data_IF_921112171553
#
_entry.id   IF_921112171553
#
_cell.length_a   1.000
_cell.length_b   1.000
_cell.length_c   1.000
_cell.angle_alpha   90.00
_cell.angle_beta   90.00
_cell.angle_gamma   90.00
#
_symmetry.space_group_name_H-M   'P 1'
#
loop_
_entity.id
_entity.type
_entity.pdbx_description
1 polymer ?
#
# COMPACT_ATOMS: atom_id res chain seq x y z
N UNK A 1 48.40 -41.07 -10.47
CA UNK A 1 48.07 -39.69 -9.51
C UNK A 1 47.09 -38.73 -9.71
N UNK A 2 46.01 -39.36 -10.62
CA UNK A 2 45.02 -38.53 -11.19
C UNK A 2 43.42 -39.01 -10.81
N UNK A 3 43.55 -39.92 -10.31
CA UNK A 3 41.85 -40.63 -9.75
C UNK A 3 41.18 -39.89 -8.40
N UNK A 4 42.22 -39.97 -7.99
CA UNK A 4 42.00 -39.03 -6.25
C UNK A 4 42.12 -37.47 -6.39
N UNK A 5 42.23 -36.90 -7.33
CA UNK A 5 41.84 -35.72 -7.97
C UNK A 5 40.55 -35.05 -8.54
N UNK A 6 40.13 -35.79 -8.76
CA UNK A 6 39.02 -36.24 -9.84
C UNK A 6 37.96 -36.57 -8.65
N UNK A 7 38.16 -37.48 -8.08
CA UNK A 7 37.29 -37.34 -6.46
C UNK A 7 36.77 -36.63 -5.78
N UNK A 8 38.46 -35.77 -5.65
CA UNK A 8 38.57 -34.39 -4.62
C UNK A 8 37.78 -33.61 -4.69
N UNK A 9 37.76 -33.14 -6.17
CA UNK A 9 36.77 -32.10 -6.90
C UNK A 9 35.24 -32.47 -7.03
N UNK A 10 35.13 -33.85 -7.27
CA UNK A 10 33.61 -34.17 -7.29
C UNK A 10 33.25 -33.94 -6.19
N UNK A 11 33.84 -34.23 -5.19
CA UNK A 11 33.29 -34.48 -3.54
C UNK A 11 32.77 -32.54 -2.83
N UNK A 12 34.03 -31.63 -3.33
CA UNK A 12 33.95 -30.20 -3.33
C UNK A 12 32.76 -30.03 -4.04
N UNK A 13 32.15 -30.24 -5.40
CA UNK A 13 31.21 -29.63 -6.57
C UNK A 13 29.92 -29.75 -5.32
N UNK A 14 29.80 -31.22 -4.94
CA UNK A 14 28.47 -31.71 -4.01
C UNK A 14 28.18 -31.09 -2.95
N UNK A 15 29.33 -29.95 -2.40
CA UNK A 15 29.24 -29.70 -1.00
C UNK A 15 28.50 -28.37 -1.20
N UNK A 16 29.50 -27.36 -2.26
CA UNK A 16 29.04 -26.41 -2.79
C UNK A 16 27.50 -25.78 -2.97
N UNK A 17 26.91 -27.20 -3.63
CA UNK A 17 25.31 -27.14 -3.91
C UNK A 17 24.60 -27.15 -3.15
N UNK A 18 24.95 -28.06 -1.87
CA UNK A 18 24.49 -28.10 -0.61
C UNK A 18 24.22 -26.80 0.35
N UNK A 19 25.22 -25.91 -0.07
CA UNK A 19 25.09 -24.72 1.10
C UNK A 19 24.31 -23.68 0.91
N UNK A 20 23.84 -23.99 -0.53
CA UNK A 20 23.05 -22.96 -1.12
C UNK A 20 20.98 -23.90 -0.84
N UNK A 21 21.06 -24.44 -0.31
CA UNK A 21 20.21 -25.01 0.24
C UNK A 21 20.25 -24.52 1.71
N UNK A 22 18.92 -23.31 1.72
CA UNK A 22 18.44 -22.69 2.90
C UNK A 22 18.07 -23.92 4.03
N UNK A 23 18.70 -24.35 4.91
CA UNK A 23 17.91 -25.01 5.52
C UNK A 23 16.19 -25.34 5.90
N UNK A 24 15.93 -25.95 5.69
CA UNK A 24 14.13 -26.09 6.09
C UNK A 24 13.95 -25.62 7.46
N UNK A 25 13.85 -24.20 7.79
CA UNK A 25 13.09 -23.75 9.07
C UNK A 25 11.55 -24.17 8.91
N UNK A 26 11.21 -24.98 9.72
CA UNK A 26 10.10 -25.59 9.53
C UNK A 26 9.01 -24.25 8.97
N UNK A 27 8.38 -24.78 7.93
CA UNK A 27 7.56 -23.54 7.10
C UNK A 27 6.64 -22.83 7.98
N UNK A 28 7.41 -21.54 7.91
CA UNK A 28 6.95 -20.46 8.98
C UNK A 28 5.50 -20.73 8.94
N UNK A 29 4.63 -21.49 9.86
CA UNK A 29 3.22 -22.07 9.61
C UNK A 29 2.18 -21.15 9.12
N UNK A 30 1.81 -21.22 7.94
CA UNK A 30 1.45 -21.11 6.85
C UNK A 30 0.40 -19.66 7.40
N UNK A 31 1.00 -18.70 7.36
CA UNK A 31 0.40 -17.29 8.04
C UNK A 31 -1.35 -18.21 7.51
N UNK A 32 -2.26 -18.19 8.46
CA UNK A 32 -3.77 -18.54 8.50
C UNK A 32 -3.75 -16.88 8.32
N UNK A 33 -3.41 -15.91 6.98
CA UNK A 33 -3.92 -14.97 6.83
C UNK A 33 -5.32 -14.82 6.62
N UNK A 34 -5.57 -13.43 7.27
CA UNK A 34 -7.18 -12.78 7.48
C UNK A 34 -7.97 -13.33 6.15
N UNK A 35 -8.92 -14.31 6.27
CA UNK A 35 -9.98 -14.26 5.21
C UNK A 35 -10.12 -13.44 4.50
N UNK A 36 -10.20 -11.93 4.63
CA UNK A 36 -10.30 -10.30 4.29
C UNK A 36 -9.01 -10.17 3.54
N UNK A 37 -8.02 -10.25 4.12
CA UNK A 37 -6.31 -10.20 2.98
C UNK A 37 -6.95 -11.40 2.11
N UNK A 38 -6.79 -12.51 2.27
CA UNK A 38 -7.77 -13.33 0.85
C UNK A 38 -8.69 -12.85 -0.33
N UNK A 39 -9.74 -12.11 0.27
CA UNK A 39 -10.76 -11.87 -0.11
C UNK A 39 -9.83 -10.26 -1.05
N UNK A 40 -8.75 -9.75 -0.71
CA UNK A 40 -7.94 -8.57 -1.78
C UNK A 40 -7.31 -8.72 -2.51
N UNK A 41 -6.65 -9.96 -2.46
CA UNK A 41 -5.52 -10.67 -3.43
C UNK A 41 -5.62 -10.99 -4.60
N UNK A 42 -7.64 -11.68 -4.62
CA UNK A 42 -8.67 -11.79 -5.60
C UNK A 42 -8.42 -10.53 -6.60
N UNK A 43 -7.84 -9.48 -6.43
CA UNK A 43 -7.82 -8.57 -7.72
C UNK A 43 -6.49 -8.26 -8.51
N UNK A 44 -5.73 -9.39 -7.92
CA UNK A 44 -4.25 -9.10 -8.38
C UNK A 44 -4.36 -9.90 -9.66
N UNK A 45 -4.05 -8.97 -11.00
CA UNK A 45 -3.63 -9.83 -11.80
C UNK A 45 -2.87 -10.85 -11.46
N UNK A 46 -2.91 -12.14 -12.20
CA UNK A 46 -1.55 -13.40 -12.36
C UNK A 46 -0.15 -13.17 -12.54
N UNK A 47 -0.29 -12.04 -13.75
CA UNK A 47 0.76 -11.16 -14.73
C UNK A 47 1.19 -9.80 -13.91
N UNK A 48 0.42 -9.71 -12.57
CA UNK A 48 1.52 -8.28 -12.36
C UNK A 48 2.58 -8.48 -11.68
N UNK A 49 3.40 -7.22 -12.40
CA UNK A 49 5.42 -6.89 -12.18
C UNK A 49 5.81 -7.05 -11.07
N UNK A 50 4.64 -6.87 -9.56
CA UNK A 50 5.29 -6.73 -8.30
C UNK A 50 3.90 -6.65 -7.79
N UNK A 51 4.13 -6.96 -6.25
CA UNK A 51 3.17 -6.90 -5.31
C UNK A 51 3.70 -6.49 -4.35
N UNK A 52 3.01 -5.75 -3.41
CA UNK A 52 3.35 -5.70 -1.73
C UNK A 52 1.82 -5.36 -0.94
N UNK A 53 1.98 -6.23 -0.31
CA UNK A 53 0.23 -6.44 0.13
C UNK A 53 0.50 -6.91 2.06
N UNK A 54 -0.08 -6.66 2.94
CA UNK A 54 -0.28 -7.52 3.99
C UNK A 54 -0.71 -7.93 4.48
N UNK A 55 -0.78 -9.54 5.06
CA UNK A 55 -1.79 -10.25 5.42
C UNK A 55 -2.38 -10.46 6.55
N UNK A 56 -1.80 -9.35 7.70
CA UNK A 56 -2.50 -9.40 8.71
C UNK A 56 -2.24 -7.98 9.25
N UNK A 57 -3.51 -7.20 9.53
CA UNK A 57 -3.23 -5.82 10.44
C UNK A 57 -1.75 -5.34 10.66
N UNK A 58 -1.75 -4.10 10.14
CA UNK A 58 -0.18 -3.41 10.45
C UNK A 58 -0.53 -3.56 11.85
N UNK A 59 0.67 -3.96 12.59
CA UNK A 59 1.35 -3.41 14.13
C UNK A 59 1.15 -2.08 14.60
N UNK A 60 0.38 -2.30 15.76
CA UNK A 60 -0.21 -0.20 16.44
C UNK A 60 1.18 0.23 16.10
N UNK A 61 2.58 -0.26 16.88
CA UNK A 61 3.66 0.28 16.56
C UNK A 61 4.63 0.98 15.79
N UNK A 62 4.59 -0.23 14.55
CA UNK A 62 5.07 -0.23 13.21
C UNK A 62 4.31 1.11 12.72
N UNK A 63 2.39 1.32 12.85
CA UNK A 63 2.35 2.81 12.08
C UNK A 63 2.32 3.73 12.84
N UNK A 64 2.57 3.96 13.47
CA UNK A 64 2.96 4.97 14.55
C UNK A 64 4.49 5.60 14.47
N UNK A 65 5.23 4.70 14.59
CA UNK A 65 6.77 4.75 14.02
C UNK A 65 6.59 5.88 12.31
N UNK A 66 5.66 4.40 11.43
CA UNK A 66 5.64 5.27 10.02
C UNK A 66 5.00 6.98 9.51
N UNK A 67 4.03 7.26 11.11
CA UNK A 67 3.41 8.53 10.68
C UNK A 67 3.83 9.36 11.88
N UNK A 68 4.76 9.11 12.75
CA UNK A 68 5.79 10.45 12.96
C UNK A 68 6.91 10.28 11.94
N UNK A 69 7.39 9.58 11.21
CA UNK A 69 8.26 9.59 10.15
C UNK A 69 7.87 10.49 9.12
N UNK A 70 6.43 10.27 8.90
CA UNK A 70 5.81 11.14 7.73
C UNK A 70 5.09 12.37 8.19
N UNK A 71 4.84 12.88 9.09
CA UNK A 71 4.28 13.75 9.80
C UNK A 71 4.88 15.16 9.25
N UNK A 72 6.72 15.37 9.29
CA UNK A 72 6.55 16.89 8.49
C UNK A 72 6.08 16.90 7.01
N UNK A 73 5.87 15.77 6.52
CA UNK A 73 5.43 15.79 4.92
C UNK A 73 4.31 15.60 4.59
N UNK A 74 3.16 15.13 5.46
CA UNK A 74 1.94 15.65 5.87
C UNK A 74 1.12 17.05 6.43
N UNK A 75 1.94 17.41 7.45
CA UNK A 75 2.05 19.11 7.61
C UNK A 75 2.40 19.77 6.40
N UNK A 76 3.12 19.49 5.60
CA UNK A 76 3.35 19.99 4.34
C UNK A 76 2.29 20.36 2.87
N UNK A 77 2.02 18.90 3.23
CA UNK A 77 0.63 18.45 2.50
C UNK A 77 -0.09 19.43 2.19
N UNK A 78 -0.80 19.17 3.79
CA UNK A 78 -1.67 19.76 4.35
C UNK A 78 -1.91 21.74 4.41
N UNK A 79 -0.67 22.02 4.62
CA UNK A 79 -0.71 23.52 4.49
C UNK A 79 -0.24 23.82 2.91
N UNK A 80 -0.42 22.94 1.95
CA UNK A 80 -0.46 23.27 0.22
C UNK A 80 -1.76 23.05 0.28
N UNK A 81 -2.25 22.07 0.52
CA UNK A 81 -4.03 21.44 0.24
C UNK A 81 -4.38 22.71 0.49
N UNK A 82 -4.56 23.59 1.82
CA UNK A 82 -5.76 24.37 2.71
C UNK A 82 -5.04 25.85 1.90
N UNK A 83 -3.67 26.17 0.97
CA UNK A 83 -3.47 27.36 0.30
C UNK A 83 -3.85 27.26 -0.81
N UNK A 84 -3.97 26.16 -1.87
CA UNK A 84 -4.31 25.91 -3.28
C UNK A 84 -6.09 25.94 -3.20
N UNK A 85 -6.63 25.43 -2.20
CA UNK A 85 -8.25 25.32 -2.48
C UNK A 85 -8.58 26.90 -1.94
N UNK A 86 -7.92 27.59 -0.81
CA UNK A 86 -8.51 29.39 -0.54
C UNK A 86 -8.12 30.26 -2.34
N UNK A 87 -7.13 29.77 -2.54
CA UNK A 87 -6.61 30.45 -4.23
C UNK A 87 -7.75 29.54 -5.43
N UNK A 88 -8.00 28.80 -4.94
CA UNK A 88 -8.95 28.09 -6.19
C UNK A 88 -10.51 29.08 -6.49
N UNK A 89 -10.86 29.70 -6.75
CA UNK A 89 -11.94 30.58 -7.75
C UNK A 89 -13.24 29.64 -7.53
N UNK A 90 -13.39 28.34 -7.40
CA UNK A 90 -14.68 27.40 -7.38
C UNK A 90 -15.79 27.77 -6.72
N UNK A 91 -16.46 28.85 -7.24
CA UNK A 91 -17.62 29.06 -6.35
C UNK A 91 -18.77 29.51 -7.59
N UNK A 92 -18.39 29.79 -8.70
CA UNK A 92 -18.88 30.75 -10.00
C UNK A 92 -18.80 29.63 -11.01
N UNK A 93 -19.93 28.42 -11.51
CA UNK A 93 -20.01 28.35 -12.69
C UNK A 93 -20.99 26.95 -12.59
N UNK A 94 -22.21 27.02 -12.99
CA UNK A 94 -23.01 25.86 -13.83
C UNK A 94 -23.37 25.43 -14.52
N UNK A 95 -22.62 25.85 -15.60
CA UNK A 95 -22.56 25.16 -17.16
C UNK A 95 -21.44 24.36 -17.36
N UNK A 96 -21.98 23.33 -17.56
CA UNK A 96 -21.36 21.83 -17.32
C UNK A 96 -20.65 21.43 -18.76
N UNK A 97 -19.11 21.93 -19.10
CA UNK A 97 -18.24 21.38 -19.91
C UNK A 97 -17.57 19.91 -19.89
N UNK A 98 -17.39 19.07 -19.96
CA UNK A 98 -17.09 17.27 -19.38
C UNK A 98 -15.97 17.78 -18.85
N UNK A 99 -14.63 18.77 -19.03
CA UNK A 99 -13.78 19.14 -18.61
C UNK A 99 -13.50 19.92 -17.12
N UNK A 100 -14.66 20.51 -16.81
CA UNK A 100 -15.13 21.29 -15.53
C UNK A 100 -15.52 19.86 -14.78
N UNK A 101 -16.51 18.80 -14.51
CA UNK A 101 -16.78 18.04 -14.47
C UNK A 101 -15.70 17.11 -13.82
N UNK A 102 -14.94 17.16 -14.11
CA UNK A 102 -13.72 16.28 -13.42
C UNK A 102 -13.10 17.04 -12.89
N UNK A 103 -12.55 18.46 -13.21
CA UNK A 103 -12.04 19.16 -12.27
C UNK A 103 -12.85 19.31 -10.98
N UNK A 104 -13.97 19.79 -11.24
CA UNK A 104 -14.89 19.92 -10.32
C UNK A 104 -15.19 18.27 -8.68
N UNK A 105 -15.41 17.43 -9.66
CA UNK A 105 -15.14 16.31 -8.62
C UNK A 105 -13.46 16.39 -8.20
N UNK A 106 -12.98 16.40 -8.86
CA UNK A 106 -11.30 16.56 -8.33
C UNK A 106 -11.22 17.52 -7.36
N UNK A 107 -11.40 18.63 -7.05
CA UNK A 107 -11.76 19.83 -6.15
C UNK A 107 -12.53 19.40 -4.85
N UNK A 108 -13.75 18.45 -5.24
CA UNK A 108 -14.50 17.94 -4.20
C UNK A 108 -13.73 17.01 -3.37
N UNK A 109 -13.01 16.35 -3.71
CA UNK A 109 -12.70 15.16 -3.31
C UNK A 109 -11.54 15.65 -2.60
N UNK A 110 -10.42 16.68 -3.03
CA UNK A 110 -9.24 17.65 -2.06
C UNK A 110 -9.80 18.53 -1.06
N UNK A 111 -11.09 19.12 -1.24
CA UNK A 111 -12.28 19.37 0.23
C UNK A 111 -12.14 18.63 1.34
N UNK A 112 -12.52 17.34 0.75
CA UNK A 112 -12.75 16.51 1.84
C UNK A 112 -11.73 16.19 2.72
N UNK A 113 -10.17 15.97 2.17
CA UNK A 113 -9.44 15.79 2.59
C UNK A 113 -8.83 17.06 3.58
N UNK A 114 -9.12 18.08 3.39
CA UNK A 114 -9.02 19.54 3.58
C UNK A 114 -8.72 19.34 5.34
N UNK A 115 -7.73 19.31 5.89
CA UNK A 115 -7.45 19.00 8.12
C UNK A 115 -8.24 17.88 8.34
N UNK A 116 -7.68 16.96 7.52
CA UNK A 116 -7.88 15.74 7.72
C UNK A 116 -6.60 14.25 7.20
N UNK A 117 -5.48 15.35 7.32
CA UNK A 117 -4.49 14.93 6.49
C UNK A 117 -3.63 14.60 7.61
N UNK A 118 -4.16 13.50 8.93
CA UNK A 118 -3.61 13.31 10.29
C UNK A 118 -3.81 11.98 10.22
N UNK A 119 -3.38 11.00 11.19
CA UNK A 119 -4.48 9.73 11.80
C UNK A 119 -5.32 10.43 11.47
N UNK A 120 -6.04 10.86 12.98
CA UNK A 120 -7.19 10.76 13.41
C UNK A 120 -8.43 11.49 12.12
N UNK A 121 -8.01 12.65 11.64
CA UNK A 121 -8.23 12.90 10.11
C UNK A 121 -8.83 11.91 8.95
N UNK A 122 -7.99 10.92 8.69
CA UNK A 122 -7.96 9.81 7.87
C UNK A 122 -9.23 8.69 8.55
N UNK A 123 -8.21 7.98 9.53
CA UNK A 123 -9.69 7.92 10.21
C UNK A 123 -11.20 7.99 10.39
N UNK A 124 -11.31 9.31 10.27
CA UNK A 124 -12.71 9.93 10.49
C UNK A 124 -13.30 10.13 8.83
N UNK A 125 -12.60 10.28 7.94
CA UNK A 125 -12.77 9.49 6.40
C UNK A 125 -13.41 7.66 6.62
N UNK A 126 -13.28 7.14 7.58
CA UNK A 126 -14.19 5.52 7.19
C UNK A 126 -12.33 4.84 6.85
N UNK A 127 -11.37 5.75 6.84
CA UNK A 127 -10.63 4.96 6.58
C UNK A 127 -9.42 4.17 7.39
N UNK A 128 -9.49 2.62 7.61
CA UNK A 128 -8.67 2.10 8.36
C UNK A 128 -6.75 1.85 7.91
N UNK A 129 -6.16 2.78 8.84
CA UNK A 129 -4.54 2.93 8.11
C UNK A 129 -3.86 1.21 8.42
N UNK A 130 -4.41 0.42 9.46
CA UNK A 130 -3.37 -0.55 10.05
C UNK A 130 -4.39 -1.95 9.24
N UNK A 131 -5.55 -1.83 8.47
CA UNK A 131 -6.41 -2.37 7.69
C UNK A 131 -5.31 -3.42 6.80
N UNK A 132 -5.67 -4.13 6.05
CA UNK A 132 -5.30 -5.29 4.88
C UNK A 132 -4.90 -3.97 3.49
N UNK A 133 -3.90 -4.38 2.98
CA UNK A 133 -3.67 -2.88 1.86
C UNK A 133 -2.83 -3.33 1.13
N UNK A 134 -2.67 -3.41 -0.56
CA UNK A 134 -2.50 -4.25 -1.69
C UNK A 134 -1.62 -3.11 -2.55
N UNK A 135 -0.37 -3.28 -3.02
CA UNK A 135 -0.01 -2.10 -3.93
C UNK A 135 0.64 -3.36 -5.11
N UNK A 136 0.05 -3.14 -6.12
CA UNK A 136 0.26 -4.07 -7.23
C UNK A 136 0.62 -3.53 -8.58
N UNK A 137 1.36 -3.75 -9.40
CA UNK A 137 0.98 -3.24 -10.85
C UNK A 137 0.01 -3.57 -11.63
N UNK A 138 -0.82 -2.61 -12.71
CA UNK A 138 -1.71 -3.01 -13.32
C UNK A 138 -1.31 -2.77 -14.48
N UNK A 139 -0.77 -2.64 -15.77
CA UNK A 139 -0.04 -2.28 -16.37
C UNK A 139 1.14 -1.42 -16.57
N UNK A 140 0.99 -0.35 -16.70
CA UNK A 140 2.03 0.51 -17.08
C UNK A 140 2.04 1.57 -15.25
N UNK A 141 0.92 1.10 -14.58
CA UNK A 141 0.32 2.10 -13.51
C UNK A 141 0.19 1.30 -12.33
N UNK A 142 0.40 2.13 -10.70
CA UNK A 142 0.58 0.85 -9.96
C UNK A 142 -0.76 1.09 -9.60
N UNK A 143 -1.55 0.20 -8.55
CA UNK A 143 -2.75 0.15 -8.10
C UNK A 143 -2.41 0.00 -6.31
N UNK A 144 -3.40 0.98 -5.56
CA UNK A 144 -3.24 0.88 -3.56
C UNK A 144 -4.84 0.20 -4.14
N UNK A 145 -4.85 -0.20 -2.66
CA UNK A 145 -6.00 -0.97 -2.08
C UNK A 145 -5.90 -0.86 -0.56
N UNK A 146 -6.94 -1.08 -0.36
CA UNK A 146 -7.33 -0.90 1.16
C UNK A 146 -8.83 -1.44 1.48
N UNK A 147 -8.67 -1.92 3.11
CA UNK A 147 -9.96 -2.50 3.08
C UNK A 147 -10.09 -0.63 4.24
N UNK A 148 -11.67 -0.46 4.36
CA UNK A 148 -12.09 0.16 5.25
C UNK A 148 -12.40 -0.39 6.42
N UNK A 149 -12.00 1.01 7.58
CA UNK A 149 -12.87 0.57 8.70
C UNK A 149 -14.48 0.79 8.99
N UNK A 150 -14.25 2.15 8.58
CA UNK A 150 -16.05 2.28 8.31
C UNK A 150 -16.72 2.61 6.82
N UNK A 151 -17.16 1.78 5.88
CA UNK A 151 -17.50 2.27 4.80
C UNK A 151 -19.19 3.47 4.62
N UNK A 152 -19.41 3.49 6.36
CA UNK A 152 -20.97 4.71 6.22
C UNK A 152 -19.97 5.99 6.36
N UNK A 153 -18.82 6.02 6.74
CA UNK A 153 -18.10 7.47 7.21
C UNK A 153 -17.63 8.08 5.73
N UNK A 154 -17.35 6.91 5.13
CA UNK A 154 -16.87 7.47 3.62
C UNK A 154 -17.86 8.06 2.78
N UNK A 155 -19.40 7.21 2.96
CA UNK A 155 -20.86 7.86 2.02
C UNK A 155 -20.99 9.11 2.71
N UNK A 156 -21.25 9.21 3.90
CA UNK A 156 -21.55 10.49 4.37
C UNK A 156 -20.72 11.80 4.52
N UNK A 157 -19.53 11.45 4.01
CA UNK A 157 -18.86 12.67 3.57
C UNK A 157 -18.98 13.41 2.39
#
# INVERSE_FOLDING_TARGET
MTPFRFAALAVALTLVLSACGKSEEPASAASTADPAAHALLAHVPADTPYLAANLEPVPEDVLEMFLERLQPALDQAQSELSAALKESPAGASDDADRSEGHARLSLAVLREFDGKLSRSGLESLGLDLRAQQLFYGMGAFPVFRMSLGDPGALRDT
#
